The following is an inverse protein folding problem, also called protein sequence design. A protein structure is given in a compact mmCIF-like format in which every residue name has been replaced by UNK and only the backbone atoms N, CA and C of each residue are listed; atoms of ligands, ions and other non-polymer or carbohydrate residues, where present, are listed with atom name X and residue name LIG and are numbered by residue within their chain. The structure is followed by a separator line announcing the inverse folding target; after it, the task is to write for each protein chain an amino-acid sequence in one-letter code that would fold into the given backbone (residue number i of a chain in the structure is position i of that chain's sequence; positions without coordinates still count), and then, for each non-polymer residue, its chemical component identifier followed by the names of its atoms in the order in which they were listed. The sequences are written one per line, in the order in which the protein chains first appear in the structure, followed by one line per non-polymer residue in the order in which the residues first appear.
data_IF_435185005406
#
_entry.id   IF_435185005406
#
_cell.length_a   1.000
_cell.length_b   1.000
_cell.length_c   1.000
_cell.angle_alpha   90.00
_cell.angle_beta   90.00
_cell.angle_gamma   90.00
#
_symmetry.space_group_name_H-M   'P 1'
#
loop_
_entity.id
_entity.type
_entity.pdbx_description
1 polymer ?
#
# COMPACT_ATOMS: atom_id res chain seq x y z
N UNK A 1 38.61 11.20 0.92
CA UNK A 1 37.20 11.62 0.14
C UNK A 1 36.80 10.74 -0.83
N UNK A 2 35.87 10.28 -1.46
CA UNK A 2 35.21 9.67 -2.49
C UNK A 2 34.54 10.59 -3.44
N UNK A 3 35.08 10.23 -5.01
CA UNK A 3 34.30 11.17 -6.16
C UNK A 3 33.08 11.16 -6.11
N UNK A 4 32.15 10.13 -5.18
CA UNK A 4 31.03 10.69 -4.66
C UNK A 4 30.41 11.62 -4.22
N UNK A 5 31.43 12.04 -2.96
CA UNK A 5 30.83 12.76 -2.15
C UNK A 5 31.00 14.37 -2.87
N UNK A 6 32.35 14.57 -3.99
CA UNK A 6 32.87 15.93 -4.56
C UNK A 6 31.44 16.35 -5.70
N UNK A 7 31.07 15.10 -6.30
CA UNK A 7 29.73 15.13 -7.05
C UNK A 7 28.44 16.27 -6.62
N UNK A 8 27.76 15.43 -5.08
CA UNK A 8 27.77 16.20 -4.79
C UNK A 8 27.23 17.83 -4.35
N UNK A 9 28.41 17.78 -3.64
CA UNK A 9 29.04 19.66 -3.21
C UNK A 9 29.34 20.30 -4.85
N UNK A 10 29.51 19.54 -5.38
CA UNK A 10 29.02 20.81 -6.94
C UNK A 10 27.90 20.81 -7.65
N UNK A 11 26.99 19.66 -7.24
CA UNK A 11 25.73 20.15 -7.85
C UNK A 11 24.74 20.66 -6.64
N UNK A 12 25.17 21.33 -5.48
CA UNK A 12 24.77 21.92 -4.49
C UNK A 12 25.13 23.22 -5.00
N UNK A 13 26.14 23.36 -5.24
CA UNK A 13 27.03 24.51 -5.53
C UNK A 13 25.99 25.58 -6.89
N UNK A 14 25.74 24.24 -7.58
CA UNK A 14 25.14 24.60 -8.98
C UNK A 14 23.43 25.34 -8.85
N UNK A 15 23.40 25.15 -7.76
CA UNK A 15 21.53 24.92 -7.58
C UNK A 15 21.46 26.47 -7.14
N UNK A 16 22.75 27.27 -5.77
CA UNK A 16 22.68 28.68 -5.47
C UNK A 16 23.32 28.93 -6.22
N UNK A 17 23.77 28.63 -7.23
CA UNK A 17 24.50 29.84 -8.20
C UNK A 17 23.12 30.24 -9.46
N UNK A 18 22.52 28.89 -9.90
CA UNK A 18 21.04 29.00 -10.95
C UNK A 18 19.87 30.03 -10.80
N UNK A 19 19.75 30.20 -8.65
CA UNK A 19 18.78 31.13 -8.81
C UNK A 19 19.62 32.64 -8.14
N UNK A 20 20.64 32.93 -8.97
CA UNK A 20 21.33 34.53 -8.77
C UNK A 20 21.27 35.25 -10.26
N UNK A 21 21.12 34.38 -10.90
CA UNK A 21 21.65 35.49 -12.34
C UNK A 21 20.39 35.16 -13.89
N UNK A 22 19.33 35.42 -13.52
CA UNK A 22 18.17 35.59 -14.31
C UNK A 22 17.37 36.86 -14.27
N UNK A 23 18.12 37.95 -14.39
CA UNK A 23 17.53 39.32 -13.81
C UNK A 23 17.91 40.54 -15.24
N UNK A 24 18.07 40.33 -16.28
CA UNK A 24 18.76 40.51 -17.20
C UNK A 24 18.48 40.42 -18.68
N UNK A 25 17.59 40.61 -19.39
CA UNK A 25 17.18 40.49 -20.71
C UNK A 25 16.32 39.49 -21.52
N UNK A 26 14.93 39.84 -21.36
CA UNK A 26 13.97 39.42 -22.32
C UNK A 26 12.48 40.43 -21.74
N UNK A 27 12.42 41.23 -22.95
CA UNK A 27 11.53 42.00 -23.29
C UNK A 27 9.90 40.99 -23.58
N UNK A 28 9.08 40.43 -23.11
CA UNK A 28 8.19 40.12 -23.52
C UNK A 28 6.90 39.86 -22.68
N UNK A 29 6.19 40.49 -23.19
CA UNK A 29 4.94 40.79 -22.71
C UNK A 29 3.78 39.81 -22.11
N UNK A 30 4.06 39.12 -20.80
CA UNK A 30 3.34 38.28 -20.07
C UNK A 30 3.24 38.86 -18.99
N UNK A 31 2.18 39.48 -19.00
CA UNK A 31 1.15 40.33 -17.85
C UNK A 31 0.95 38.38 -16.77
N UNK A 32 0.95 39.03 -15.23
CA UNK A 32 0.65 38.01 -14.23
C UNK A 32 -0.38 36.97 -14.59
N UNK A 33 -0.10 35.30 -14.54
CA UNK A 33 -0.72 34.62 -14.98
C UNK A 33 -2.48 34.80 -14.52
N UNK A 34 -3.45 34.64 -15.28
CA UNK A 34 -4.81 35.59 -15.01
C UNK A 34 -5.12 34.96 -13.75
N UNK A 35 -5.55 35.41 -13.25
CA UNK A 35 -6.03 34.58 -12.07
C UNK A 35 -7.70 34.75 -12.32
N UNK A 36 -8.20 33.36 -11.99
CA UNK A 36 -9.44 32.82 -11.83
C UNK A 36 -10.77 33.74 -11.78
N UNK A 37 -11.54 33.33 -12.52
CA UNK A 37 -12.38 34.65 -12.30
C UNK A 37 -13.35 34.21 -11.29
N UNK A 38 -14.09 34.48 -9.89
CA UNK A 38 -14.59 34.67 -9.09
C UNK A 38 -15.75 33.42 -8.81
N UNK A 39 -16.49 33.24 -10.23
CA UNK A 39 -17.34 32.05 -10.53
C UNK A 39 -16.40 30.89 -11.03
N UNK A 40 -15.45 30.77 -11.52
CA UNK A 40 -14.62 29.63 -11.34
C UNK A 40 -14.34 28.99 -10.38
N UNK A 41 -13.73 29.99 -9.33
CA UNK A 41 -13.08 29.96 -7.95
C UNK A 41 -14.13 28.98 -6.86
N UNK A 42 -15.51 29.81 -7.11
CA UNK A 42 -16.46 29.03 -6.95
C UNK A 42 -16.91 27.86 -6.87
N UNK A 43 -17.14 27.49 -8.18
CA UNK A 43 -17.25 26.15 -8.78
C UNK A 43 -16.20 24.75 -8.52
N UNK A 44 -15.43 25.37 -7.72
CA UNK A 44 -13.66 25.08 -7.92
C UNK A 44 -14.31 24.40 -6.45
N UNK A 45 -14.02 25.58 -5.23
CA UNK A 45 -14.35 24.89 -4.02
C UNK A 45 -15.39 24.35 -3.77
N UNK A 46 -17.04 24.45 -4.16
CA UNK A 46 -18.10 23.61 -4.53
C UNK A 46 -17.31 22.18 -4.24
N UNK A 47 -16.73 21.90 -5.62
CA UNK A 47 -16.45 20.70 -6.05
C UNK A 47 -15.16 20.12 -4.73
N UNK A 48 -14.12 20.66 -4.27
CA UNK A 48 -13.83 20.37 -3.17
C UNK A 48 -14.38 19.97 -2.07
N UNK A 49 -15.50 20.88 -1.10
CA UNK A 49 -16.35 20.34 -0.50
C UNK A 49 -17.26 18.95 -0.76
N UNK A 50 -17.81 18.82 -2.08
CA UNK A 50 -18.46 17.44 -2.45
C UNK A 50 -17.34 16.73 -2.27
N UNK A 51 -16.92 16.81 -2.82
CA UNK A 51 -15.17 15.51 -3.14
C UNK A 51 -14.60 14.95 -2.09
N UNK A 52 -13.97 16.18 -1.33
CA UNK A 52 -12.80 15.53 -0.23
C UNK A 52 -13.62 15.92 1.07
N UNK A 53 -14.62 16.37 1.52
CA UNK A 53 -15.29 16.69 2.66
C UNK A 53 -16.75 16.19 2.80
N UNK A 54 -17.14 15.92 1.72
CA UNK A 54 -19.02 15.87 2.01
C UNK A 54 -18.76 13.84 1.37
N UNK A 55 -18.12 13.53 0.75
CA UNK A 55 -18.23 12.11 0.13
C UNK A 55 -17.81 11.17 0.85
N UNK A 56 -16.44 11.59 1.77
CA UNK A 56 -16.30 10.11 2.28
C UNK A 56 -16.87 10.16 3.74
N UNK A 57 -17.70 11.20 4.56
CA UNK A 57 -19.01 11.09 5.06
C UNK A 57 -20.00 10.54 4.43
N UNK A 58 -20.40 10.56 3.67
CA UNK A 58 -21.60 10.03 3.05
C UNK A 58 -21.86 8.53 2.27
N UNK A 59 -20.53 8.14 2.37
CA UNK A 59 -20.21 6.98 2.04
C UNK A 59 -20.01 6.02 3.34
N UNK A 60 -19.34 6.73 4.46
CA UNK A 60 -19.22 5.69 6.13
C UNK A 60 -20.82 5.90 5.89
N UNK A 61 -21.53 6.45 6.25
CA UNK A 61 -22.11 6.80 6.65
C UNK A 61 -23.35 5.89 5.34
N UNK A 62 -23.51 5.38 4.05
CA UNK A 62 -24.05 4.75 3.70
C UNK A 62 -23.66 3.39 4.07
N UNK A 63 -22.33 3.16 4.05
CA UNK A 63 -22.13 1.80 4.44
C UNK A 63 -22.69 1.08 5.70
N UNK A 64 -22.59 1.51 6.61
CA UNK A 64 -23.20 1.13 7.93
C UNK A 64 -24.66 0.72 7.93
N UNK A 65 -25.77 1.62 7.17
CA UNK A 65 -26.63 1.84 7.15
C UNK A 65 -27.22 0.19 5.95
N UNK A 66 -26.27 0.30 4.58
CA UNK A 66 -26.92 -0.47 3.74
C UNK A 66 -26.46 -2.25 4.44
N UNK A 67 -25.27 -1.81 5.40
CA UNK A 67 -24.13 -3.47 5.25
C UNK A 67 -25.22 -4.35 6.74
N UNK A 68 -26.36 -3.10 7.55
CA UNK A 68 -27.07 -3.55 8.35
C UNK A 68 -28.46 -3.91 7.36
N UNK A 69 -29.27 -3.48 6.67
CA UNK A 69 -29.91 -3.83 5.85
C UNK A 69 -30.28 -5.32 4.87
N UNK A 70 -28.73 -5.41 4.39
CA UNK A 70 -28.27 -6.22 3.43
C UNK A 70 -27.88 -7.29 4.47
N UNK A 71 -27.65 -7.52 5.53
CA UNK A 71 -27.40 -8.38 6.38
C UNK A 71 -28.98 -8.97 6.94
N UNK A 72 -29.93 -8.18 7.06
CA UNK A 72 -31.58 -8.77 7.31
C UNK A 72 -31.83 -9.26 6.35
N UNK A 73 -31.92 -8.39 5.37
CA UNK A 73 -32.62 -9.29 3.70
C UNK A 73 -31.71 -11.04 3.48
N UNK A 74 -30.41 -10.71 3.88
CA UNK A 74 -29.98 -12.14 3.81
C UNK A 74 -30.78 -12.91 4.73
N UNK A 75 -31.11 -12.75 5.91
CA UNK A 75 -31.81 -14.07 6.98
C UNK A 75 -33.61 -13.74 6.34
N UNK A 76 -33.75 -12.35 5.89
CA UNK A 76 -35.92 -12.85 5.58
C UNK A 76 -36.05 -12.53 4.57
N UNK A 77 -35.16 -12.54 3.43
CA UNK A 77 -35.75 -12.28 1.61
C UNK A 77 -34.50 -13.87 1.23
N UNK A 78 -33.33 -14.35 2.01
CA UNK A 78 -32.36 -15.22 1.54
C UNK A 78 -32.10 -14.37 0.29
N UNK A 79 -31.60 -12.93 0.45
CA UNK A 79 -31.18 -12.24 -1.24
C UNK A 79 -29.96 -12.78 -1.64
N UNK A 80 -29.40 -13.28 -0.84
CA UNK A 80 -27.73 -14.22 -1.79
C UNK A 80 -28.22 -15.36 -2.52
N UNK A 81 -29.09 -16.10 -2.36
CA UNK A 81 -29.40 -17.22 -2.83
C UNK A 81 -30.85 -17.15 -3.66
N UNK A 82 -31.31 -15.60 -4.30
CA UNK A 82 -32.37 -15.59 -5.01
C UNK A 82 -32.58 -16.00 -7.08
N UNK A 83 -33.65 -16.97 -6.97
CA UNK A 83 -33.43 -16.99 -8.87
C UNK A 83 -34.52 -16.46 -9.30
N UNK A 84 -34.49 -16.26 -10.82
CA UNK A 84 -35.25 -15.04 -11.07
C UNK A 84 -36.82 -15.47 -11.07
N UNK A 85 -37.54 -16.19 -10.65
CA UNK A 85 -38.44 -16.82 -10.27
C UNK A 85 -39.56 -16.08 -8.68
N UNK A 86 -37.72 -15.86 -8.01
CA UNK A 86 -38.21 -15.59 -6.42
C UNK A 86 -37.25 -14.35 -6.14
N UNK A 87 -36.41 -13.43 -7.06
CA UNK A 87 -36.30 -12.68 -6.59
C UNK A 87 -37.04 -11.53 -6.17
N UNK A 88 -36.19 -10.39 -5.37
CA UNK A 88 -36.87 -8.95 -4.61
C UNK A 88 -37.03 -8.19 -5.87
N UNK A 89 -38.36 -8.27 -7.06
CA UNK A 89 -38.19 -6.98 -7.26
C UNK A 89 -38.44 -5.68 -7.41
N UNK A 90 -38.52 -5.39 -5.64
CA UNK A 90 -38.54 -4.03 -5.38
C UNK A 90 -38.58 -4.07 -3.62
N UNK A 91 -37.89 -2.78 -3.27
CA UNK A 91 -38.05 -2.39 -2.20
C UNK A 91 -38.09 -1.33 -1.19
N UNK A 92 -38.92 -1.03 0.10
CA UNK A 92 -39.47 -2.13 0.39
C UNK A 92 -40.64 -3.07 -0.27
N UNK A 93 -41.08 -4.48 0.16
CA UNK A 93 -41.47 -4.94 -0.80
C UNK A 93 -43.39 -4.69 -0.44
N UNK A 94 -43.83 -4.84 -1.64
CA UNK A 94 -45.46 -3.92 -2.07
C UNK A 94 -45.56 -2.94 -2.64
N UNK A 95 -45.32 -2.89 -4.03
CA UNK A 95 -46.60 -1.58 -4.55
C UNK A 95 -45.67 -0.06 -4.81
N UNK A 96 -45.35 0.07 -3.73
CA UNK A 96 -45.09 1.82 -3.66
C UNK A 96 -43.25 1.64 -3.33
N UNK A 97 -42.09 0.50 -3.65
CA UNK A 97 -41.27 0.56 -3.37
C UNK A 97 -40.47 0.58 -4.37
N UNK A 98 -38.89 0.71 -4.24
CA UNK A 98 -38.17 1.19 -5.00
C UNK A 98 -37.49 -0.03 -5.74
N UNK A 99 -38.37 -0.04 -7.54
CA UNK A 99 -37.46 -1.37 -8.26
C UNK A 99 -36.34 -1.86 -8.50
N UNK A 100 -35.77 -2.68 -7.92
CA UNK A 100 -34.36 -3.66 -7.66
C UNK A 100 -33.68 -3.74 -8.99
N UNK A 101 -32.68 -3.15 -9.11
CA UNK A 101 -31.69 -3.05 -10.62
C UNK A 101 -30.87 -3.99 -10.88
N UNK A 102 -31.21 -5.49 -10.84
CA UNK A 102 -30.41 -6.62 -11.22
C UNK A 102 -29.39 -6.41 -12.20
N UNK A 103 -29.51 -5.31 -13.23
CA UNK A 103 -28.70 -4.98 -14.32
C UNK A 103 -27.16 -4.98 -13.81
N UNK A 104 -27.10 -4.19 -12.67
CA UNK A 104 -25.66 -3.35 -11.51
C UNK A 104 -25.19 -4.51 -11.05
N UNK A 105 -25.46 -5.40 -11.20
CA UNK A 105 -24.53 -6.71 -10.36
C UNK A 105 -23.86 -7.77 -11.37
N UNK A 106 -23.36 -8.50 -10.63
CA UNK A 106 -22.81 -9.96 -11.43
C UNK A 106 -22.29 -9.77 -12.92
N UNK A 107 -21.99 -8.86 -13.06
CA UNK A 107 -21.91 -8.37 -15.08
C UNK A 107 -23.10 -9.08 -15.29
N UNK A 108 -24.34 -9.04 -15.21
CA UNK A 108 -25.29 -9.17 -15.68
C UNK A 108 -25.72 -8.50 -17.16
N UNK A 109 -25.69 -7.26 -17.26
CA UNK A 109 -25.96 -6.42 -18.31
C UNK A 109 -25.00 -6.52 -19.38
N UNK A 110 -23.41 -7.13 -19.29
CA UNK A 110 -23.15 -7.35 -20.26
C UNK A 110 -22.89 -8.84 -20.68
N UNK A 111 -23.06 -9.69 -20.01
CA UNK A 111 -23.28 -11.04 -20.41
C UNK A 111 -24.64 -11.28 -20.54
N UNK A 112 -25.69 -10.64 -20.73
CA UNK A 112 -27.39 -11.43 -20.93
C UNK A 112 -28.12 -10.10 -21.64
N UNK A 113 -27.41 -9.24 -21.42
CA UNK A 113 -27.96 -8.20 -22.22
C UNK A 113 -29.46 -7.27 -21.83
N UNK A 114 -30.76 -7.66 -22.05
CA UNK A 114 -31.89 -7.62 -22.21
C UNK A 114 -32.41 -8.93 -21.75
N UNK A 115 -32.04 -10.47 -21.74
CA UNK A 115 -32.43 -11.66 -21.28
C UNK A 115 -32.31 -11.39 -19.94
N UNK A 116 -33.04 -10.98 -18.97
CA UNK A 116 -33.70 -10.96 -17.41
C UNK A 116 -33.81 -12.24 -17.10
N UNK A 117 -34.15 -13.41 -17.35
CA UNK A 117 -34.39 -14.69 -17.38
C UNK A 117 -33.26 -15.15 -16.84
N UNK A 118 -31.99 -15.04 -17.67
CA UNK A 118 -30.79 -15.23 -17.32
C UNK A 118 -29.31 -14.82 -16.12
N UNK A 119 -30.23 -13.76 -15.39
CA UNK A 119 -29.47 -13.19 -14.96
C UNK A 119 -29.09 -13.86 -13.84
N UNK A 120 -28.00 -13.33 -12.74
CA UNK A 120 -27.47 -14.12 -11.59
C UNK A 120 -28.05 -13.19 -10.74
N UNK A 121 -28.90 -13.24 -9.66
CA UNK A 121 -30.04 -12.80 -8.94
C UNK A 121 -29.66 -12.94 -7.59
N UNK A 122 -28.11 -13.41 -7.48
CA UNK A 122 -28.04 -13.40 -5.73
C UNK A 122 -26.77 -12.37 -5.60
N UNK A 123 -27.66 -11.81 -4.52
CA UNK A 123 -26.72 -10.49 -4.12
C UNK A 123 -25.57 -10.86 -2.99
N UNK A 124 -23.93 -11.05 -3.33
CA UNK A 124 -23.42 -11.46 -2.57
C UNK A 124 -22.97 -10.85 -1.33
N UNK A 125 -22.79 -9.43 -1.44
CA UNK A 125 -22.57 -9.08 -0.52
C UNK A 125 -23.09 -7.21 -0.26
N UNK A 126 -23.07 -6.01 0.71
CA UNK A 126 -23.51 -5.25 0.83
C UNK A 126 -23.39 -4.17 -0.27
N UNK A 127 -22.09 -4.17 -1.36
CA UNK A 127 -22.07 -3.30 -2.02
C UNK A 127 -22.64 -4.09 -3.46
N UNK A 128 -22.92 -4.93 -3.69
CA UNK A 128 -24.00 -5.52 -4.75
C UNK A 128 -25.25 -5.03 -4.35
N UNK A 129 -25.36 -4.89 -3.40
CA UNK A 129 -27.04 -4.82 -2.71
C UNK A 129 -27.12 -3.27 -2.81
N UNK A 130 -26.33 -2.23 -2.48
CA UNK A 130 -26.56 -0.74 -2.74
C UNK A 130 -26.75 -0.31 -4.17
N UNK A 131 -25.92 -1.35 -5.48
CA UNK A 131 -25.59 -1.12 -6.78
C UNK A 131 -27.26 -1.38 -7.70
N UNK A 132 -27.61 -2.17 -6.57
CA UNK A 132 -29.47 -2.16 -7.46
C UNK A 132 -30.42 -0.81 -6.93
N UNK A 133 -29.94 -0.12 -6.08
CA UNK A 133 -30.76 1.14 -5.89
C UNK A 133 -30.42 2.58 -6.99
N UNK A 134 -29.37 2.07 -8.13
CA UNK A 134 -28.85 2.54 -8.93
C UNK A 134 -28.85 2.72 -10.68
N UNK A 135 -28.65 3.42 -11.05
CA UNK A 135 -28.32 3.62 -12.65
C UNK A 135 -27.20 2.86 -13.21
N UNK A 136 -27.04 1.81 -14.52
CA UNK A 136 -25.62 1.13 -14.88
C UNK A 136 -24.58 1.62 -15.03
N UNK A 137 -24.73 3.36 -15.20
CA UNK A 137 -23.60 4.09 -15.56
C UNK A 137 -22.74 4.74 -13.63
N UNK A 138 -24.10 4.58 -12.87
CA UNK A 138 -23.49 4.70 -11.71
C UNK A 138 -23.11 3.65 -10.72
N UNK A 139 -23.64 2.62 -11.09
CA UNK A 139 -23.24 1.52 -10.39
C UNK A 139 -21.95 0.49 -10.32
N UNK A 140 -21.01 1.31 -10.85
CA UNK A 140 -19.77 0.90 -11.19
C UNK A 140 -17.95 0.69 -10.51
N UNK A 141 -18.78 1.00 -9.19
CA UNK A 141 -18.02 1.06 -7.82
C UNK A 141 -17.84 -0.50 -7.57
N UNK A 142 -16.55 -0.52 -6.62
CA UNK A 142 -15.99 -2.22 -5.78
C UNK A 142 -16.08 -2.24 -4.62
N UNK A 143 -16.46 -1.01 -3.92
CA UNK A 143 -16.35 -0.73 -2.46
C UNK A 143 -16.53 0.58 -1.92
N UNK A 144 -17.35 0.99 -0.91
CA UNK A 144 -18.06 2.04 -0.18
C UNK A 144 -16.45 2.99 -0.05
N UNK A 145 -15.15 3.26 -1.00
CA UNK A 145 -14.32 3.58 -0.87
C UNK A 145 -14.25 5.38 -1.94
N UNK A 146 -13.34 5.63 -2.51
CA UNK A 146 -12.68 6.39 -3.41
C UNK A 146 -13.11 5.90 -5.11
N UNK A 147 -13.90 4.61 -5.54
CA UNK A 147 -14.44 4.43 -6.70
C UNK A 147 -16.21 4.56 -6.13
N UNK A 148 -17.11 4.98 -5.13
CA UNK A 148 -18.20 5.47 -4.92
C UNK A 148 -17.72 6.35 -4.88
N UNK A 149 -18.43 7.21 -6.17
CA UNK A 149 -18.05 8.75 -5.95
C UNK A 149 -19.26 9.35 -5.24
N UNK A 150 -19.67 10.95 -5.59
CA UNK A 150 -20.68 11.67 -4.55
C UNK A 150 -22.47 11.05 -5.64
N UNK A 151 -22.35 10.89 -6.83
CA UNK A 151 -23.38 10.38 -7.86
C UNK A 151 -24.07 9.09 -7.18
N UNK A 152 -23.17 8.14 -7.26
CA UNK A 152 -23.44 6.90 -6.49
C UNK A 152 -23.79 7.65 -4.71
N UNK A 153 -23.01 8.01 -3.79
CA UNK A 153 -23.52 8.26 -2.53
C UNK A 153 -25.08 8.49 -2.84
N UNK A 154 -24.90 9.80 -3.23
CA UNK A 154 -26.42 10.19 -2.92
C UNK A 154 -27.41 9.64 -4.03
N UNK A 155 -26.75 9.03 -4.53
CA UNK A 155 -27.83 7.73 -5.11
C UNK A 155 -28.66 7.17 -4.37
N UNK A 156 -27.67 6.07 -3.63
CA UNK A 156 -28.05 5.26 -2.52
C UNK A 156 -28.78 5.76 -1.34
N UNK A 157 -28.52 7.16 -0.89
CA UNK A 157 -29.20 7.81 0.10
C UNK A 157 -30.60 8.38 -0.03
N UNK A 158 -30.92 8.54 -1.49
CA UNK A 158 -32.24 9.06 -2.23
C UNK A 158 -32.95 7.74 -2.37
N UNK A 159 -32.52 6.25 -2.70
CA UNK A 159 -33.55 5.77 -3.24
C UNK A 159 -33.61 4.24 -2.19
N UNK A 160 -32.88 4.58 -1.23
CA UNK A 160 -32.92 3.58 -0.28
C UNK A 160 -33.89 3.97 1.02
N UNK A 161 -35.29 3.56 1.27
CA UNK A 161 -35.69 3.75 2.57
C UNK A 161 -35.73 3.78 3.31
N UNK A 162 -34.40 3.24 4.39
CA UNK A 162 -34.06 3.09 5.73
C UNK A 162 -33.27 4.48 6.10
N UNK A 163 -33.30 5.45 5.17
CA UNK A 163 -32.70 6.55 5.30
C UNK A 163 -33.77 7.59 5.61
N UNK A 164 -33.40 8.44 6.94
CA UNK A 164 -34.78 9.16 6.74
C UNK A 164 -35.17 10.00 5.94
N UNK A 165 -36.85 10.88 5.49
CA UNK A 165 -36.96 11.53 4.20
C UNK A 165 -36.09 12.51 4.37
N UNK A 166 -35.87 13.21 5.42
CA UNK A 166 -35.13 14.81 5.12
C UNK A 166 -34.13 14.40 5.15
N UNK A 167 -32.94 13.20 4.75
CA UNK A 167 -31.87 13.06 4.33
C UNK A 167 -31.92 12.60 2.80
N UNK A 168 -33.10 12.22 2.46
CA UNK A 168 -33.03 11.74 1.07
C UNK A 168 -33.61 13.04 0.30
N UNK A 169 -34.34 13.79 1.24
CA UNK A 169 -34.69 15.71 0.47
C UNK A 169 -33.39 16.03 0.25
N UNK A 170 -32.72 16.55 1.26
CA UNK A 170 -30.95 16.70 1.38
C UNK A 170 -30.40 16.26 0.05
N UNK A 171 -30.06 14.98 -0.03
CA UNK A 171 -29.43 14.69 -1.30
C UNK A 171 -29.83 14.45 -2.86
N UNK A 172 -31.71 14.30 -2.34
CA UNK A 172 -31.85 15.31 -3.80
C UNK A 172 -31.44 16.21 -4.00
N UNK A 173 -31.79 17.23 -3.27
CA UNK A 173 -31.39 18.64 -3.38
C UNK A 173 -29.93 18.78 -3.64
N UNK A 174 -29.30 18.48 -3.08
CA UNK A 174 -27.77 18.29 -3.48
C UNK A 174 -27.18 17.43 -4.72
N UNK A 175 -28.03 16.65 -5.22
CA UNK A 175 -27.95 15.78 -6.25
C UNK A 175 -28.49 16.79 -7.80
N UNK A 176 -29.30 17.38 -7.50
CA UNK A 176 -30.02 18.48 -8.93
C UNK A 176 -29.52 19.57 -8.48
N UNK A 177 -29.02 20.16 -7.37
CA UNK A 177 -28.82 21.67 -7.53
C UNK A 177 -26.84 21.90 -7.51
N UNK A 178 -26.68 20.93 -6.74
CA UNK A 178 -24.94 20.97 -6.70
C UNK A 178 -24.37 20.39 -7.52
N UNK A 179 -24.14 18.71 -7.73
CA UNK A 179 -23.48 17.79 -7.99
C UNK A 179 -23.57 17.94 -9.18
N UNK A 180 -24.95 17.99 -10.02
CA UNK A 180 -25.02 18.02 -11.63
C UNK A 180 -24.85 19.13 -12.14
N UNK A 181 -25.07 20.15 -11.82
CA UNK A 181 -24.24 21.90 -11.92
C UNK A 181 -23.13 22.03 -12.54
N UNK A 182 -22.19 20.73 -10.98
CA UNK A 182 -20.97 20.98 -10.93
C UNK A 182 -20.49 19.92 -12.30
N UNK A 183 -21.34 18.84 -12.00
CA UNK A 183 -20.08 18.48 -13.63
C UNK A 183 -20.82 18.50 -14.94
N UNK A 184 -22.00 19.42 -14.86
CA UNK A 184 -22.33 20.03 -16.46
C UNK A 184 -21.92 21.63 -15.86
N UNK A 185 -20.74 21.71 -16.03
CA UNK A 185 -20.15 23.13 -15.80
C UNK A 185 -20.51 24.47 -16.66
N UNK A 186 -21.66 25.09 -16.24
CA UNK A 186 -21.88 26.67 -16.74
C UNK A 186 -21.32 27.13 -15.66
N UNK A 187 -20.20 27.87 -15.73
CA UNK A 187 -19.48 28.88 -14.80
C UNK A 187 -20.64 30.23 -14.67
N UNK A 188 -21.57 30.99 -15.52
CA UNK A 188 -22.23 31.71 -14.99
C UNK A 188 -23.02 31.77 -14.28
N UNK A 189 -23.87 30.25 -13.31
CA UNK A 189 -24.78 29.89 -12.45
C UNK A 189 -23.87 30.38 -10.87
N UNK A 190 -22.53 30.07 -10.82
CA UNK A 190 -21.74 30.02 -9.69
C UNK A 190 -21.31 31.69 -9.38
N UNK A 191 -22.76 31.86 -8.97
CA UNK A 191 -23.12 33.30 -8.10
C UNK A 191 -22.47 33.37 -6.56
N UNK A 192 -22.66 34.50 -5.67
CA UNK A 192 -22.31 34.36 -4.72
C UNK A 192 -23.03 33.55 -3.90
N UNK A 193 -24.60 33.88 -4.26
CA UNK A 193 -25.86 33.13 -3.51
C UNK A 193 -25.83 31.87 -3.97
N UNK A 194 -25.54 31.40 -5.16
CA UNK A 194 -25.36 30.03 -5.14
C UNK A 194 -24.32 28.97 -4.12
N UNK A 195 -23.54 30.04 -4.41
CA UNK A 195 -22.15 29.06 -3.67
C UNK A 195 -22.43 29.01 -2.06
N UNK A 196 -22.80 30.08 -1.37
CA UNK A 196 -23.46 30.21 0.13
C UNK A 196 -24.19 28.90 0.06
N UNK A 197 -25.57 28.84 -0.64
CA UNK A 197 -27.05 28.05 -0.91
C UNK A 197 -26.23 26.46 -0.88
N UNK A 198 -25.29 26.37 -1.58
CA UNK A 198 -24.76 24.85 -1.81
C UNK A 198 -24.08 24.59 -0.68
N UNK A 199 -23.30 25.42 0.05
CA UNK A 199 -22.62 24.91 1.19
C UNK A 199 -23.22 24.21 2.51
N UNK A 200 -24.10 25.90 2.77
CA UNK A 200 -25.78 25.52 3.76
C UNK A 200 -26.49 24.55 3.25
N UNK A 201 -26.55 24.13 2.24
CA UNK A 201 -27.56 22.58 1.70
C UNK A 201 -26.40 21.17 2.62
N UNK A 202 -25.23 21.55 2.06
CA UNK A 202 -24.32 19.97 2.48
C UNK A 202 -24.14 20.28 4.07
N UNK A 203 -23.61 21.28 4.91
CA UNK A 203 -24.07 21.56 6.16
C UNK A 203 -25.35 20.92 6.78
N UNK A 204 -26.51 21.14 6.39
CA UNK A 204 -27.95 20.77 6.43
C UNK A 204 -27.99 19.31 6.77
N UNK A 205 -27.47 18.95 4.95
CA UNK A 205 -27.51 17.56 5.21
C UNK A 205 -26.66 16.48 6.43
N UNK A 206 -25.21 16.86 6.55
CA UNK A 206 -24.42 16.78 7.64
C UNK A 206 -25.01 16.21 8.76
N UNK A 207 -25.52 17.78 9.38
CA UNK A 207 -26.71 17.84 10.86
C UNK A 207 -27.54 16.49 10.67
N UNK A 208 -28.10 16.04 9.65
CA UNK A 208 -29.17 15.44 9.49
C UNK A 208 -28.80 13.78 9.42
N UNK A 209 -27.50 13.74 9.24
CA UNK A 209 -27.20 11.94 9.29
C UNK A 209 -26.78 11.68 10.55
N UNK A 210 -27.20 12.48 12.20
CA UNK A 210 -27.00 11.22 12.97
C UNK A 210 -25.64 11.21 13.31
N UNK A 211 -24.47 11.87 13.14
CA UNK A 211 -23.46 11.69 13.52
C UNK A 211 -23.09 12.01 15.44
N UNK A 212 -21.95 11.69 15.50
CA UNK A 212 -21.47 12.20 16.90
C UNK A 212 -21.09 13.66 16.61
N UNK A 213 -21.49 13.80 18.17
CA UNK A 213 -20.88 15.63 18.03
C UNK A 213 -19.55 16.32 17.41
N UNK A 214 -18.68 15.26 17.61
CA UNK A 214 -17.45 16.20 17.19
C UNK A 214 -17.44 15.92 16.00
N UNK A 215 -17.79 14.40 15.48
CA UNK A 215 -17.39 14.63 13.65
C UNK A 215 -18.33 15.39 13.01
N UNK A 216 -19.80 15.61 13.61
CA UNK A 216 -20.57 16.80 12.98
C UNK A 216 -19.84 18.22 13.12
N UNK A 217 -19.39 18.33 14.22
CA UNK A 217 -19.09 19.75 14.55
C UNK A 217 -17.55 19.92 13.53
N UNK A 218 -16.47 18.51 13.07
CA UNK A 218 -15.46 18.94 12.19
C UNK A 218 -15.78 19.13 10.91
N UNK A 219 -16.49 18.38 10.66
CA UNK A 219 -17.10 18.55 9.12
C UNK A 219 -17.60 19.76 8.65
N UNK A 220 -18.96 20.30 9.75
CA UNK A 220 -19.77 21.61 9.08
C UNK A 220 -18.21 22.52 9.45
N UNK A 221 -17.09 22.35 10.51
CA UNK A 221 -16.69 23.41 10.49
C UNK A 221 -15.76 23.25 8.91
N UNK A 222 -15.23 22.39 8.73
CA UNK A 222 -14.43 22.16 7.47
C UNK A 222 -15.30 22.82 5.90
N UNK A 223 -16.32 22.61 6.12
CA UNK A 223 -17.31 23.39 4.96
C UNK A 223 -17.60 24.73 5.08
N UNK A 224 -17.35 25.28 6.53
CA UNK A 224 -17.27 26.61 6.41
C UNK A 224 -16.22 27.54 6.29
N UNK A 225 -15.36 26.54 6.65
CA UNK A 225 -13.73 26.79 6.55
C UNK A 225 -13.56 27.12 5.00
N UNK A 226 -13.97 26.30 3.97
CA UNK A 226 -13.98 26.72 2.74
C UNK A 226 -14.87 27.47 2.75
N UNK A 227 -16.10 27.97 2.89
CA UNK A 227 -16.93 28.99 2.67
C UNK A 227 -16.53 30.10 2.48
N UNK A 228 -15.52 30.30 3.68
CA UNK A 228 -14.89 31.52 4.20
C UNK A 228 -13.40 31.81 3.50
N UNK A 229 -12.47 31.06 3.52
CA UNK A 229 -11.23 31.08 3.23
C UNK A 229 -11.06 30.66 1.75
N UNK A 230 -11.76 29.83 1.26
CA UNK A 230 -11.43 29.17 0.07
C UNK A 230 -11.35 29.94 -1.09
N UNK A 231 -12.12 30.99 -1.55
CA UNK A 231 -11.77 31.93 -2.18
C UNK A 231 -10.50 32.52 -2.27
N UNK A 232 -9.97 32.68 -1.10
CA UNK A 232 -8.57 33.07 -0.68
C UNK A 232 -7.53 32.52 -1.14
N UNK A 233 -7.60 31.38 -1.02
CA UNK A 233 -6.53 30.35 -1.11
C UNK A 233 -6.52 30.11 -2.51
N UNK A 234 -7.75 30.35 -3.25
CA UNK A 234 -7.48 29.84 -4.88
C UNK A 234 -7.29 31.78 -5.86
N UNK A 235 -7.09 32.49 -4.54
CA UNK A 235 -6.43 33.42 -5.32
C UNK A 235 -4.98 34.24 -5.34
N UNK A 236 -4.36 33.20 -5.21
CA UNK A 236 -2.57 33.06 -5.36
C UNK A 236 -2.26 34.15 -4.37
N UNK A 237 -2.77 35.12 -4.05
CA UNK A 237 -2.60 35.99 -2.70
C UNK A 237 -2.16 35.27 -1.44
N UNK A 238 -2.63 34.03 -1.26
CA UNK A 238 -2.83 33.58 0.31
C UNK A 238 -1.80 32.31 0.19
N UNK A 239 -1.42 31.85 -1.28
CA UNK A 239 -0.34 30.64 -1.02
C UNK A 239 1.08 31.05 -1.39
N UNK A 240 1.12 32.50 -1.18
CA UNK A 240 2.03 33.37 -1.86
C UNK A 240 3.18 33.48 -0.68
N UNK A 241 2.72 33.37 0.40
CA UNK A 241 3.77 33.57 1.58
C UNK A 241 4.27 32.42 2.69
N UNK A 242 2.89 31.89 3.35
CA UNK A 242 2.94 31.59 4.94
C UNK A 242 3.82 29.87 4.03
N UNK A 243 2.93 29.49 2.88
CA UNK A 243 3.03 28.00 2.36
C UNK A 243 4.66 28.11 2.07
N UNK A 244 5.73 28.96 1.64
CA UNK A 244 6.62 29.87 1.16
C UNK A 244 7.86 30.19 2.27
N UNK A 245 7.39 30.04 3.11
CA UNK A 245 7.93 30.17 4.55
C UNK A 245 8.13 29.00 5.16
N UNK A 246 6.92 28.16 5.12
CA UNK A 246 6.92 26.85 5.76
C UNK A 246 8.13 25.63 5.11
N UNK A 247 7.79 25.80 3.75
CA UNK A 247 8.45 24.87 2.92
C UNK A 247 9.98 25.62 3.00
N UNK A 248 10.17 26.77 3.18
CA UNK A 248 11.77 27.35 3.35
C UNK A 248 12.41 26.91 4.82
N UNK A 249 11.70 26.82 5.30
CA UNK A 249 11.52 26.48 6.81
C UNK A 249 12.04 25.33 7.06
N UNK A 250 11.56 24.01 7.20
CA UNK A 250 11.50 22.81 5.96
C UNK A 250 12.76 22.19 5.56
N UNK A 251 12.94 22.77 4.37
CA UNK A 251 14.07 22.68 3.69
C UNK A 251 15.26 23.16 4.40
N UNK A 252 15.36 24.26 5.32
CA UNK A 252 16.50 24.56 5.58
C UNK A 252 16.88 23.38 7.00
N UNK A 253 15.89 22.95 7.63
CA UNK A 253 15.92 21.84 8.62
C UNK A 253 16.49 20.44 8.01
N UNK A 254 15.67 20.16 7.10
CA UNK A 254 16.59 18.93 6.17
C UNK A 254 17.78 19.01 5.54
N UNK A 255 17.95 20.40 4.93
CA UNK A 255 19.52 20.61 4.81
C UNK A 255 20.62 20.54 5.35
N UNK A 256 20.08 21.14 7.10
CA UNK A 256 20.85 20.84 7.76
C UNK A 256 21.39 19.22 8.46
N UNK A 257 20.15 18.67 8.58
CA UNK A 257 19.97 17.03 9.07
C UNK A 257 20.94 16.29 8.06
N UNK A 258 20.78 16.72 6.52
CA UNK A 258 21.78 16.36 5.99
C UNK A 258 22.79 16.60 5.85
N UNK A 259 23.07 17.65 6.07
CA UNK A 259 24.60 18.16 6.28
C UNK A 259 25.64 17.06 7.60
N UNK A 260 25.22 17.16 8.52
CA UNK A 260 24.81 16.45 9.81
C UNK A 260 24.70 15.21 9.61
N UNK A 261 24.48 14.12 8.93
CA UNK A 261 24.75 12.74 8.81
C UNK A 261 25.94 12.48 7.23
N UNK A 262 25.97 13.77 6.84
CA UNK A 262 27.17 13.66 6.38
C UNK A 262 28.51 13.47 6.34
N UNK A 263 28.06 14.55 8.22
CA UNK A 263 29.51 14.30 8.84
C UNK A 263 29.68 13.48 9.53
N UNK A 264 28.75 12.40 10.61
CA UNK A 264 28.63 11.27 10.73
C UNK A 264 29.10 10.45 10.10
N UNK A 265 28.40 10.54 8.88
CA UNK A 265 29.18 9.28 7.71
C UNK A 265 30.54 9.30 7.36
N UNK A 266 31.02 10.56 7.17
CA UNK A 266 32.48 10.65 7.18
C UNK A 266 33.16 10.09 8.69
N UNK A 267 32.92 10.00 9.54
CA UNK A 267 33.11 9.69 10.89
C UNK A 267 32.78 8.16 11.32
N UNK A 268 31.75 7.79 10.62
CA UNK A 268 31.96 6.51 10.30
C UNK A 268 32.86 5.42 9.53
N UNK A 269 33.26 6.16 8.70
CA UNK A 269 34.41 5.99 7.17
C UNK A 269 35.52 5.98 7.91
N UNK A 270 35.82 7.00 8.77
CA UNK A 270 37.66 6.42 9.50
C UNK A 270 37.16 5.57 10.38
N UNK A 271 36.36 5.24 11.21
CA UNK A 271 35.93 4.49 12.17
C UNK A 271 36.28 3.06 11.62
N UNK A 272 35.71 2.72 10.29
CA UNK A 272 35.26 1.29 9.76
C UNK A 272 36.79 1.29 9.56
N UNK A 273 37.66 2.12 8.62
CA UNK A 273 39.24 1.91 8.54
C UNK A 273 40.06 1.65 9.68
N UNK A 274 39.74 2.18 10.52
CA UNK A 274 40.75 2.01 12.04
C UNK A 274 40.15 0.75 12.59
N UNK A 275 39.12 0.31 12.26
CA UNK A 275 38.64 -1.78 12.23
C UNK A 275 38.85 -2.17 11.59
N UNK A 276 38.72 -1.59 10.20
CA UNK A 276 40.18 -2.88 8.89
C UNK A 276 41.40 -2.76 9.51
N UNK A 277 41.86 -2.09 10.17
CA UNK A 277 43.37 -2.04 10.60
C UNK A 277 43.64 -2.96 11.36
N UNK A 278 42.67 -2.64 12.76
CA UNK A 278 42.84 -3.71 13.99
C UNK A 278 42.31 -4.96 13.63
N UNK A 279 41.61 -5.70 12.78
CA UNK A 279 41.03 -6.83 12.21
C UNK A 279 42.18 -7.45 11.36
N UNK A 280 42.84 -6.71 10.69
CA UNK A 280 43.82 -6.72 9.83
C UNK A 280 45.24 -8.00 11.05
N UNK A 281 45.74 -6.36 12.22
CA UNK A 281 46.49 -7.14 13.04
C UNK A 281 46.41 -7.81 13.56
N UNK A 282 44.84 -8.30 14.38
CA UNK A 282 44.91 -9.13 15.09
C UNK A 282 44.96 -10.63 14.27
N UNK A 283 44.28 -10.72 12.86
CA UNK A 283 44.59 -11.86 12.04
C UNK A 283 46.02 -11.74 11.83
N UNK A 284 47.02 -11.24 11.73
CA UNK A 284 48.25 -11.41 11.58
C UNK A 284 48.91 -11.80 12.79
N UNK A 285 48.44 -11.66 13.80
CA UNK A 285 49.08 -12.56 15.36
C UNK A 285 48.02 -13.52 15.39
N UNK A 286 46.99 -13.79 14.83
CA UNK A 286 46.25 -15.22 14.50
C UNK A 286 47.61 -16.46 13.89
N UNK A 287 47.60 -15.74 12.51
CA UNK A 287 48.52 -16.50 11.89
C UNK A 287 49.88 -16.66 12.60
N UNK A 288 50.41 -15.81 13.37
CA UNK A 288 51.58 -16.44 13.91
C UNK A 288 51.65 -17.25 15.31
N UNK A 289 50.37 -17.07 15.93
CA UNK A 289 49.83 -18.17 16.75
C UNK A 289 50.21 -19.37 16.14
N UNK A 290 49.03 -19.81 14.97
CA UNK A 290 48.86 -21.46 14.26
C UNK A 290 50.35 -21.61 14.06
N UNK A 291 51.20 -20.77 13.91
CA UNK A 291 52.69 -21.03 13.46
C UNK A 291 53.50 -21.58 14.15
N UNK A 292 52.74 -20.82 15.79
CA UNK A 292 53.54 -20.98 16.93
C UNK A 292 53.43 -22.82 17.73
N UNK A 293 51.93 -22.45 17.85
CA UNK A 293 51.34 -24.33 17.93
C UNK A 293 51.71 -25.26 17.22
N UNK A 294 51.90 -25.14 15.74
CA UNK A 294 52.55 -26.03 14.94
C UNK A 294 54.06 -26.36 15.14
N UNK A 295 54.79 -25.66 15.33
CA UNK A 295 55.90 -25.89 15.86
C UNK A 295 55.71 -26.77 17.61
N UNK A 296 55.20 -26.40 18.36
CA UNK A 296 54.95 -26.85 19.57
C UNK A 296 54.43 -27.98 19.21
N UNK A 297 53.61 -28.54 18.71
CA UNK A 297 52.54 -30.29 18.18
C UNK A 297 53.86 -30.75 17.62
N UNK A 298 55.02 -30.40 16.79
CA UNK A 298 56.58 -31.11 16.76
C UNK A 298 57.07 -31.19 17.39
N UNK A 299 57.15 -30.39 18.29
CA UNK A 299 58.24 -30.91 19.43
C UNK A 299 57.74 -31.76 20.29
N UNK A 300 56.35 -31.38 21.22
CA UNK A 300 55.75 -32.60 21.90
C UNK A 300 55.95 -33.80 20.77
N UNK A 301 55.37 -34.15 19.88
CA UNK A 301 55.82 -35.53 18.85
C UNK A 301 56.90 -35.82 18.95
N UNK A 302 58.46 -34.99 19.06
CA UNK A 302 59.42 -35.29 19.10
C UNK A 302 59.70 -35.93 20.32
N UNK A 303 59.35 -35.65 21.31
CA UNK A 303 59.27 -35.81 22.82
C UNK A 303 58.43 -36.79 23.37
N UNK A 304 57.41 -37.20 22.52
CA UNK A 304 56.78 -38.77 22.96
C UNK A 304 57.04 -39.78 22.05
N UNK A 305 57.52 -39.18 20.99
CA UNK A 305 58.39 -40.74 20.26
C UNK A 305 60.25 -41.28 20.98
N UNK A 306 60.41 -40.12 21.76
CA UNK A 306 61.73 -40.12 22.28
C UNK A 306 61.33 -41.09 23.68
N UNK A 307 59.79 -40.73 24.20
CA UNK A 307 59.12 -41.24 25.31
C UNK A 307 59.10 -42.69 24.86
N UNK A 308 58.67 -43.27 24.06
CA UNK A 308 58.07 -44.63 23.59
C UNK A 308 59.22 -45.47 22.93
N UNK A 309 60.23 -44.79 23.03
CA UNK A 309 61.67 -45.42 22.10
C UNK A 309 62.39 -45.78 23.86
N UNK A 310 62.25 -44.99 24.99
CA UNK A 310 62.49 -45.09 26.41
C UNK A 310 61.82 -46.16 27.01
N UNK A 311 60.75 -46.28 26.88
CA UNK A 311 59.65 -47.31 27.20
C UNK A 311 59.98 -48.65 26.68
N UNK A 312 59.99 -48.48 25.90
CA UNK A 312 60.78 -49.78 25.40
C UNK A 312 62.01 -50.30 25.46
N UNK A 313 62.97 -49.33 26.23
CA UNK A 313 64.25 -49.86 26.90
C UNK A 313 64.21 -50.41 27.98
N UNK A 314 63.41 -49.68 28.71
CA UNK A 314 63.25 -49.97 30.06
C UNK A 314 62.74 -51.41 29.68
N UNK A 315 61.48 -51.27 29.45
CA UNK A 315 60.90 -53.23 29.19
C UNK A 315 61.90 -54.33 28.78
N UNK A 316 62.92 -54.24 27.43
CA UNK A 316 64.06 -55.04 26.97
C UNK A 316 64.76 -55.24 28.49
N UNK A 317 64.90 -53.94 29.13
CA UNK A 317 66.13 -54.50 30.58
C UNK A 317 64.95 -55.43 31.66
N UNK A 318 63.55 -54.62 31.55
CA UNK A 318 62.35 -55.63 32.81
C UNK A 318 62.43 -57.00 32.45
N UNK A 319 62.27 -57.26 31.10
CA UNK A 319 62.02 -58.58 30.47
C UNK A 319 63.61 -59.59 30.39
N UNK A 320 65.22 -59.20 30.54
CA UNK A 320 66.26 -59.58 31.02
C UNK A 320 66.22 -59.51 31.91
N UNK A 321 65.78 -58.78 33.11
CA UNK A 321 65.84 -59.25 34.14
C UNK A 321 65.05 -59.94 35.17
N UNK A 322 63.50 -60.64 34.46
CA UNK A 322 62.93 -61.51 35.12
C UNK A 322 62.81 -63.32 34.86
N UNK A 323 63.84 -63.52 33.87
CA UNK A 323 64.00 -65.09 33.27
C UNK A 323 64.26 -65.37 34.28
N UNK A 324 64.23 -64.52 35.98
CA UNK A 324 65.33 -65.99 36.85
C UNK A 324 64.02 -66.38 38.14
N UNK A 325 63.04 -65.62 38.02
CA UNK A 325 62.12 -66.22 39.34
C UNK A 325 60.88 -66.34 39.00
N UNK A 326 60.69 -67.57 38.90
CA UNK A 326 59.15 -68.27 38.61
C UNK A 326 59.41 -69.40 40.28
N UNK A 327 58.86 -69.29 41.10
CA UNK A 327 58.10 -71.04 41.98
C UNK A 327 57.50 -70.31 42.98
N UNK A 328 56.34 -70.77 43.21
CA UNK A 328 55.45 -71.13 44.58
C UNK A 328 55.78 -70.33 46.18
N UNK A 329 54.64 -70.11 47.13
CA UNK A 329 53.50 -70.80 46.75
C UNK A 329 52.38 -70.36 48.02
N UNK A 330 51.42 -70.51 47.85
CA UNK A 330 49.86 -70.77 48.72
C UNK A 330 49.85 -69.92 49.83
N UNK A 331 48.95 -69.22 50.23
CA UNK A 331 47.61 -69.89 51.23
C UNK A 331 47.44 -69.17 52.50
N UNK A 332 46.16 -68.72 52.64
CA UNK A 332 45.32 -68.63 54.01
C UNK A 332 45.57 -66.67 54.04
N UNK A 333 44.33 -65.94 54.51
CA UNK A 333 43.22 -66.07 55.21
C UNK A 333 42.41 -65.39 56.12
N UNK A 334 40.97 -64.80 56.04
CA UNK A 334 40.14 -64.51 56.60
C UNK A 334 40.61 -62.72 56.44
N UNK A 335 39.26 -61.78 56.00
CA UNK A 335 38.37 -61.90 56.80
C UNK A 335 37.62 -60.20 57.04
N UNK A 336 36.21 -59.67 57.08
CA UNK A 336 35.96 -58.50 57.61
C UNK A 336 36.40 -57.09 57.07
N UNK A 337 35.48 -55.79 56.85
CA UNK A 337 34.22 -55.53 57.25
C UNK A 337 33.87 -54.30 57.26
N UNK A 338 33.03 -53.59 56.71
CA UNK A 338 32.38 -51.81 56.84
C UNK A 338 33.08 -51.12 55.44
N UNK A 339 32.63 -49.84 55.61
CA UNK A 339 31.43 -49.07 55.17
C UNK A 339 30.99 -47.60 55.39
N UNK A 340 30.16 -47.03 54.97
CA UNK A 340 29.69 -45.68 55.10
C UNK A 340 30.36 -44.74 53.97
N UNK A 341 29.85 -43.49 53.61
CA UNK A 341 28.42 -42.73 53.84
C UNK A 341 27.71 -42.36 52.44
N UNK A 342 26.61 -41.88 52.14
CA UNK A 342 25.98 -40.59 51.44
C UNK A 342 26.05 -39.94 50.47
N UNK A 343 25.52 -38.86 49.33
CA UNK A 343 23.95 -38.77 49.68
C UNK A 343 23.92 -38.07 48.02
N UNK A 344 22.81 -37.85 47.25
CA UNK A 344 20.94 -37.70 47.51
C UNK A 344 20.44 -36.64 47.44
N UNK A 345 18.58 -37.19 46.81
CA UNK A 345 18.10 -36.58 46.32
C UNK A 345 18.00 -36.71 44.83
N UNK A 346 17.06 -36.48 44.00
CA UNK A 346 15.70 -36.73 44.41
C UNK A 346 14.44 -36.68 42.88
N UNK A 347 12.99 -37.17 43.21
CA UNK A 347 11.88 -36.80 42.15
C UNK A 347 12.06 -36.78 40.75
N UNK A 348 10.80 -37.33 40.40
CA UNK A 348 10.69 -37.75 38.68
C UNK A 348 9.47 -38.29 38.41
N UNK A 349 8.07 -38.72 38.93
CA UNK A 349 6.67 -38.90 37.92
C UNK A 349 7.04 -38.54 36.80
N UNK A 350 5.77 -38.98 35.85
CA UNK A 350 5.22 -39.73 35.64
C UNK A 350 4.88 -40.25 34.01
N UNK A 351 4.50 -41.53 33.56
CA UNK A 351 3.48 -41.85 32.63
C UNK A 351 3.12 -41.46 31.36
N UNK A 352 3.00 -42.80 30.29
CA UNK A 352 2.37 -42.99 29.16
C UNK A 352 3.06 -42.57 27.97
N UNK A 353 2.89 -42.70 26.72
CA UNK A 353 2.95 -43.86 26.48
C UNK A 353 1.52 -44.45 25.56
N UNK A 354 1.49 -44.42 23.98
CA UNK A 354 0.90 -45.00 23.33
C UNK A 354 1.28 -44.63 21.63
N UNK A 355 1.49 -45.43 20.74
CA UNK A 355 0.88 -46.88 20.46
C UNK A 355 -0.11 -47.06 19.60
N UNK A 356 0.59 -46.92 17.91
CA UNK A 356 -0.30 -47.55 17.09
C UNK A 356 0.67 -47.42 15.49
N UNK A 357 0.51 -48.60 14.64
CA UNK A 357 0.52 -48.62 13.63
C UNK A 357 -0.36 -49.78 12.55
N UNK A 358 -0.27 -49.67 11.60
CA UNK A 358 -1.02 -50.54 10.44
C UNK A 358 -1.68 -49.58 9.20
N UNK A 359 -0.82 -49.82 8.16
CA UNK A 359 -0.84 -51.01 7.16
C UNK A 359 -2.20 -51.76 6.92
N UNK A 360 -1.87 -52.09 5.36
CA UNK A 360 -3.25 -52.51 4.37
C UNK A 360 -4.04 -51.79 3.44
N UNK A 361 -3.73 -51.23 2.16
CA UNK A 361 -3.42 -52.11 0.83
C UNK A 361 -4.34 -52.73 0.26
N UNK A 362 -4.49 -52.56 -0.76
CA UNK A 362 -5.20 -53.49 -1.61
C UNK A 362 -6.75 -53.19 -2.12
N UNK A 363 -7.25 -53.06 -3.60
CA UNK A 363 -6.70 -52.80 -5.21
C UNK A 363 -7.91 -53.03 -5.75
N UNK A 364 -7.25 -52.97 -7.33
CA UNK A 364 -7.99 -53.44 -8.43
C UNK A 364 -9.49 -51.95 -8.90
N UNK A 365 -9.75 -52.14 -9.83
CA UNK A 365 -9.54 -52.49 -11.24
C UNK A 365 -10.09 -51.74 -12.81
N UNK A 366 -9.45 -52.06 -13.47
CA UNK A 366 -10.45 -51.57 -15.18
C UNK A 366 -11.21 -50.48 -15.47
N UNK A 367 -11.48 -50.04 -16.74
CA UNK A 367 -11.08 -50.01 -17.63
C UNK A 367 -10.80 -48.88 -18.76
N UNK A 368 -9.83 -48.88 -19.92
CA UNK A 368 -10.08 -48.27 -21.41
C UNK A 368 -11.44 -46.89 -21.65
N UNK A 369 -10.69 -45.77 -22.50
CA UNK A 369 -10.05 -45.66 -23.29
C UNK A 369 -10.29 -44.95 -24.51
N UNK A 370 -9.21 -44.25 -25.65
CA UNK A 370 -9.21 -44.04 -26.65
C UNK A 370 -9.92 -42.39 -27.09
N UNK A 371 -8.94 -41.88 -27.05
CA UNK A 371 -8.15 -40.62 -28.36
C UNK A 371 -8.33 -40.87 -29.41
N UNK A 372 -8.55 -40.84 -30.67
CA UNK A 372 -8.04 -39.23 -31.04
C UNK A 372 -8.67 -38.45 -32.23
N UNK A 373 -8.46 -37.05 -31.62
CA UNK A 373 -7.83 -36.68 -33.29
C UNK A 373 -7.53 -35.37 -33.37
N UNK A 374 -5.82 -34.81 -33.36
CA UNK A 374 -5.75 -33.71 -33.57
C UNK A 374 -5.43 -32.72 -35.22
N UNK A 375 -6.32 -31.38 -35.01
CA UNK A 375 -5.60 -30.31 -36.21
C UNK A 375 -5.17 -29.47 -35.63
N UNK A 376 -4.17 -28.62 -35.71
CA UNK A 376 -3.63 -27.44 -35.20
C UNK A 376 -3.60 -26.72 -36.37
N UNK A 377 -3.89 -25.28 -36.67
CA UNK A 377 -3.75 -24.49 -37.50
C UNK A 377 -3.49 -23.15 -36.60
N UNK A 378 -1.85 -23.22 -36.84
CA UNK A 378 -1.31 -22.16 -37.11
C UNK A 378 -1.37 -20.97 -38.10
N UNK A 379 -1.65 -19.92 -37.72
CA UNK A 379 -1.67 -18.55 -38.46
C UNK A 379 -0.96 -17.56 -37.98
N UNK A 380 0.41 -17.49 -38.68
CA UNK A 380 1.22 -16.58 -38.48
C UNK A 380 0.57 -15.33 -39.45
N UNK A 381 0.30 -13.99 -38.49
CA UNK A 381 -0.39 -12.98 -38.85
C UNK A 381 0.45 -12.02 -38.62
N UNK A 382 2.07 -11.88 -39.16
CA UNK A 382 3.09 -11.15 -39.38
C UNK A 382 2.46 -9.29 -39.88
N UNK A 383 1.74 -8.71 -38.62
CA UNK A 383 1.52 -7.53 -38.73
C UNK A 383 2.59 -6.30 -38.85
N UNK A 384 3.33 -5.68 -39.73
CA UNK A 384 4.42 -4.72 -39.67
C UNK A 384 3.41 -3.55 -39.09
N UNK A 385 4.81 -3.21 -38.22
CA UNK A 385 4.57 -1.75 -37.41
C UNK A 385 4.57 -0.49 -38.25
N UNK A 386 3.19 -0.43 -38.90
CA UNK A 386 3.21 1.02 -39.28
C UNK A 386 3.19 2.28 -38.05
N UNK A 387 4.40 2.68 -38.10
CA UNK A 387 4.43 3.68 -37.05
C UNK A 387 3.55 4.87 -37.49
N UNK A 388 2.33 5.10 -36.41
CA UNK A 388 1.51 6.24 -36.84
C UNK A 388 2.18 7.40 -36.58
N UNK A 389 2.19 8.53 -37.24
CA UNK A 389 3.28 9.44 -37.04
C UNK A 389 2.69 10.36 -35.71
N UNK A 390 3.08 10.45 -34.21
CA UNK A 390 2.51 11.16 -33.20
C UNK A 390 2.58 12.43 -33.31
N UNK A 391 1.52 13.14 -33.09
CA UNK A 391 1.17 14.30 -33.11
C UNK A 391 2.33 15.05 -32.09
N UNK A 392 3.34 16.08 -32.27
CA UNK A 392 4.10 16.63 -31.43
C UNK A 392 3.58 17.00 -29.74
N UNK A 393 2.21 17.49 -29.59
CA UNK A 393 1.48 18.14 -29.15
C UNK A 393 0.99 16.98 -27.92
N UNK A 394 1.10 15.93 -28.15
CA UNK A 394 0.48 14.40 -27.20
C UNK A 394 1.85 13.93 -26.48
N UNK A 395 1.58 14.12 -25.11
CA UNK A 395 2.13 13.26 -24.40
C UNK A 395 1.88 12.27 -23.93
N UNK A 396 3.14 10.78 -24.51
CA UNK A 396 2.43 9.56 -24.23
C UNK A 396 2.96 9.18 -22.85
N UNK A 397 2.04 9.20 -21.42
CA UNK A 397 2.38 8.94 -20.34
C UNK A 397 2.43 7.36 -20.21
N UNK A 398 3.19 6.54 -21.07
CA UNK A 398 3.60 5.18 -20.32
C UNK A 398 4.49 5.14 -19.64
N UNK A 399 4.74 4.17 -18.89
CA UNK A 399 5.65 3.81 -17.65
C UNK A 399 7.22 4.01 -17.97
N UNK A 400 7.82 4.44 -18.78
CA UNK A 400 8.77 4.68 -19.56
C UNK A 400 9.44 6.26 -18.37
N UNK A 401 10.55 6.88 -18.38
CA UNK A 401 11.32 7.60 -17.50
C UNK A 401 10.66 9.21 -19.06
N UNK A 402 10.29 10.05 -18.21
CA UNK A 402 10.20 11.38 -18.88
C UNK A 402 11.17 11.84 -19.74
N UNK A 403 11.16 12.01 -21.00
CA UNK A 403 12.41 12.80 -21.69
C UNK A 403 12.33 13.97 -21.53
N UNK A 404 13.78 14.39 -22.19
CA UNK A 404 14.34 16.19 -21.49
C UNK A 404 12.98 16.93 -22.77
N UNK A 405 12.64 16.45 -23.56
CA UNK A 405 11.72 17.30 -24.60
C UNK A 405 10.48 17.33 -23.79
N UNK A 406 10.21 16.02 -23.26
CA UNK A 406 8.87 16.23 -22.31
C UNK A 406 9.31 16.97 -21.14
N UNK A 407 9.90 17.37 -20.38
CA UNK A 407 10.35 18.39 -19.53
C UNK A 407 10.25 19.82 -20.26
N UNK A 408 10.92 19.99 -21.13
CA UNK A 408 10.81 21.20 -21.58
C UNK A 408 9.46 21.71 -22.59
N UNK A 409 8.76 20.62 -22.67
CA UNK A 409 7.50 20.83 -22.60
C UNK A 409 6.44 21.12 -21.56
N UNK A 410 6.61 20.27 -20.09
CA UNK A 410 6.00 20.79 -18.95
C UNK A 410 6.41 22.09 -18.61
N UNK A 411 7.62 22.33 -18.59
CA UNK A 411 8.80 23.94 -17.82
C UNK A 411 7.56 24.77 -18.67
N UNK A 412 7.05 24.88 -19.74
CA UNK A 412 6.48 25.79 -20.24
C UNK A 412 5.01 26.36 -20.08
N UNK A 413 4.17 25.56 -19.17
CA UNK A 413 3.34 25.71 -18.69
C UNK A 413 1.96 25.10 -19.84
N UNK A 414 0.66 24.64 -18.68
CA UNK A 414 -0.07 24.11 -19.89
C UNK A 414 -1.54 25.23 -20.13
N UNK A 415 -1.68 25.95 -20.94
CA UNK A 415 -2.96 25.95 -21.31
C UNK A 415 -3.69 25.09 -21.75
N UNK A 416 -5.31 24.84 -21.18
CA UNK A 416 -5.68 24.04 -21.12
C UNK A 416 -7.17 24.41 -22.34
N UNK A 417 -6.40 24.46 -23.44
CA UNK A 417 -7.89 24.31 -24.60
C UNK A 417 -8.85 23.27 -24.65
N UNK A 418 -10.15 24.08 -24.53
CA UNK A 418 -11.14 22.76 -24.06
C UNK A 418 -11.26 22.37 -25.69
N UNK A 419 -11.22 21.40 -25.79
CA UNK A 419 -11.43 20.16 -27.16
C UNK A 419 -13.12 20.49 -26.66
N UNK A 420 -13.78 20.62 -27.89
CA UNK A 420 -15.27 20.34 -27.92
C UNK A 420 -15.35 18.93 -28.43
N UNK A 421 -15.76 17.92 -27.43
CA UNK A 421 -16.17 16.51 -27.57
C UNK A 421 -15.83 15.71 -29.07
N UNK A 422 -14.65 14.96 -28.26
CA UNK A 422 -14.48 13.75 -29.00
C UNK A 422 -14.63 12.53 -27.34
N UNK A 423 -15.42 11.29 -27.95
CA UNK A 423 -15.79 10.48 -27.29
C UNK A 423 -14.75 9.52 -26.91
N UNK A 424 -13.57 9.46 -26.41
CA UNK A 424 -12.28 9.20 -25.87
C UNK A 424 -12.12 8.74 -24.49
N UNK A 425 -12.68 7.03 -24.31
CA UNK A 425 -12.99 6.86 -22.72
C UNK A 425 -11.85 6.98 -22.28
N UNK A 426 -10.28 6.82 -22.74
CA UNK A 426 -9.03 7.31 -21.67
C UNK A 426 -8.92 8.08 -21.14
N UNK A 427 -9.26 9.22 -21.67
CA UNK A 427 -9.56 10.68 -21.07
C UNK A 427 -9.87 10.60 -19.86
N UNK A 428 -10.76 10.18 -19.37
CA UNK A 428 -11.76 10.10 -18.53
C UNK A 428 -10.36 9.84 -17.24
N UNK A 429 -10.24 8.62 -18.02
CA UNK A 429 -9.42 7.64 -16.50
C UNK A 429 -8.44 8.63 -16.28
N UNK A 430 -7.86 8.93 -17.29
CA UNK A 430 -6.42 10.06 -17.13
C UNK A 430 -5.95 11.32 -16.35
N UNK A 431 -7.69 12.03 -16.56
CA UNK A 431 -7.99 13.00 -15.77
C UNK A 431 -7.92 12.73 -14.12
N UNK A 432 -8.72 11.38 -14.07
CA UNK A 432 -9.27 10.73 -12.97
C UNK A 432 -7.93 10.34 -12.05
N UNK A 433 -6.71 9.78 -12.77
CA UNK A 433 -5.36 9.18 -12.56
C UNK A 433 -4.84 10.71 -12.05
N UNK A 434 -4.83 11.57 -13.12
CA UNK A 434 -3.85 12.88 -12.57
C UNK A 434 -4.99 13.52 -11.55
N UNK A 435 -6.12 13.48 -10.85
CA UNK A 435 -7.05 14.24 -9.44
C UNK A 435 -6.37 13.31 -8.87
N UNK A 436 -5.68 11.74 -9.15
CA UNK A 436 -5.33 11.01 -8.03
C UNK A 436 -3.88 11.38 -7.72
N UNK A 437 -3.09 11.49 -8.12
CA UNK A 437 -1.41 11.86 -8.35
C UNK A 437 -0.81 13.29 -7.42
N UNK A 438 -1.94 14.43 -7.91
CA UNK A 438 -2.21 15.45 -6.88
C UNK A 438 -2.80 15.25 -5.48
N UNK A 439 -3.44 14.19 -4.88
CA UNK A 439 -3.54 13.67 -3.69
C UNK A 439 -2.51 13.06 -2.90
N UNK A 440 -1.25 12.63 -3.64
CA UNK A 440 -0.40 12.05 -2.74
C UNK A 440 1.14 12.31 -2.54
N UNK A 441 0.89 13.71 -3.16
CA UNK A 441 2.02 14.54 -2.77
C UNK A 441 2.16 15.59 -1.90
N UNK A 442 0.49 15.31 -0.95
CA UNK A 442 0.14 16.25 -0.19
C UNK A 442 0.20 15.81 1.96
N UNK A 443 0.56 14.49 1.35
CA UNK A 443 0.65 13.49 2.96
C UNK A 443 1.93 12.59 2.94
N UNK A 444 2.81 13.35 2.30
CA UNK A 444 4.25 12.76 2.98
C UNK A 444 5.11 13.70 3.69
N UNK A 445 4.46 13.73 5.06
CA UNK A 445 4.70 14.50 5.97
C UNK A 445 5.24 13.71 7.44
N UNK A 446 5.73 13.17 7.44
CA UNK A 446 5.60 11.76 8.60
C UNK A 446 6.98 10.99 8.24
N UNK A 447 7.59 10.75 9.02
CA UNK A 447 9.18 9.89 9.44
C UNK A 447 9.01 8.78 9.19
N UNK A 448 10.07 8.14 8.12
CA UNK A 448 10.55 7.00 7.68
C UNK A 448 11.71 6.28 9.36
N UNK A 449 10.96 5.54 9.92
CA UNK A 449 11.71 4.74 10.89
C UNK A 449 11.21 3.00 10.98
N UNK A 450 11.87 2.20 10.12
CA UNK A 450 11.80 0.81 10.33
C UNK A 450 12.51 0.14 11.54
N UNK A 451 12.21 -0.15 12.32
CA UNK A 451 12.72 -0.80 13.42
C UNK A 451 11.93 -2.40 13.37
N UNK A 452 13.12 -3.51 13.08
CA UNK A 452 13.02 -4.69 12.96
C UNK A 452 12.63 -5.96 12.45
N UNK A 453 12.27 -6.47 11.39
CA UNK A 453 11.92 -8.06 11.54
C UNK A 453 12.00 -8.93 13.20
N UNK A 454 11.20 -9.60 13.34
CA UNK A 454 11.01 -11.24 13.86
C UNK A 454 9.94 -11.61 13.15
#
# INVERSE_FOLDING_TARGET
MSLSSLSMLSSLSSVESSFAEDQTGCSSNTGPPSDLKYNQKRWLVIGICLHDILSPVLRKYAESEINQLYTSLVVSNHINAQLYDSHLQSFPSGGNGYHLNYETINNNKASYGRQEKRYDYRVQNAVDFSKLFLQPNIAQYTAFDEACDSSASLGILINVNIFPALVQNYANTIRSDIRNPWAHCDFKQWDAGKYVNSIQLMVSLVKNLGLITSEENQITGDLHKWETTGLNFLSGTTIGLELVTEIRHRTRKLSKHIKDMANHSSETDTHIKDLLNVNKALKDTLDTIDGKMLNFEEAVKKVNNKAEINCARLEALVISGRGGIRGRQRGRGRGRIANVVENGRGRGTSISGRGGKGRGARTSFLDMGSNPKTTRHNRDNSTALQLTRIDPKIINLSNRPINEDEIKLLSKGFTFAPIQYSSIPELKSDIHNFSRRLRFEKNLGTEMTMIYNL
#
